data_IF_729075596302
#
_entry.id   IF_729075596302
#
_cell.length_a   1.000
_cell.length_b   1.000
_cell.length_c   1.000
_cell.angle_alpha   90.00
_cell.angle_beta   90.00
_cell.angle_gamma   90.00
#
_symmetry.space_group_name_H-M   'P 1'
#
loop_
_entity.id
_entity.type
_entity.pdbx_description
1 polymer ?
#
# COMPACT_ATOMS: atom_id res chain seq x y z
N UNK A 1 19.93 6.92 -8.64
CA UNK A 1 18.92 7.73 -7.99
C UNK A 1 18.00 5.91 -7.87
N UNK A 2 18.28 5.64 -8.67
CA UNK A 2 17.28 4.51 -8.93
C UNK A 2 17.83 3.53 -8.67
N UNK A 3 18.65 2.28 -7.90
CA UNK A 3 19.42 1.46 -7.78
C UNK A 3 18.43 0.33 -7.73
N UNK A 4 17.11 0.20 -7.51
CA UNK A 4 16.18 -1.15 -7.50
C UNK A 4 14.92 -0.66 -7.81
N UNK A 5 14.98 -0.40 -9.57
CA UNK A 5 13.71 -0.09 -10.31
C UNK A 5 12.62 -1.46 -10.56
N UNK A 6 12.83 -2.16 -9.68
CA UNK A 6 12.24 -3.84 -10.10
C UNK A 6 11.14 -3.27 -9.55
N UNK A 7 10.10 -4.75 -9.67
CA UNK A 7 9.12 -5.22 -9.12
C UNK A 7 9.53 -5.87 -7.63
N UNK A 8 8.77 -5.29 -6.59
CA UNK A 8 8.58 -6.10 -5.54
C UNK A 8 7.77 -6.94 -4.87
N UNK A 9 8.17 -8.05 -5.61
CA UNK A 9 7.17 -9.70 -5.46
C UNK A 9 7.40 -10.70 -4.37
N UNK A 10 6.91 -11.27 -3.08
CA UNK A 10 6.70 -11.65 -2.45
C UNK A 10 8.51 -11.55 -1.46
N UNK A 11 8.57 -10.50 -0.72
CA UNK A 11 9.68 -9.91 0.00
C UNK A 11 10.84 -9.37 -0.90
N UNK A 12 11.09 -9.42 -2.29
CA UNK A 12 11.90 -9.51 -3.36
C UNK A 12 11.77 -8.74 -4.45
N UNK A 13 13.05 -7.72 -4.41
CA UNK A 13 13.05 -6.79 -5.46
C UNK A 13 13.59 -7.99 -6.51
N UNK A 14 12.94 -7.62 -7.92
CA UNK A 14 13.51 -8.83 -8.79
C UNK A 14 12.77 -7.56 -10.46
N UNK A 15 13.53 -8.09 -11.18
CA UNK A 15 13.37 -7.81 -12.50
C UNK A 15 12.46 -8.50 -12.99
N UNK A 16 11.43 -7.51 -14.37
CA UNK A 16 10.37 -8.65 -15.25
C UNK A 16 11.03 -9.40 -15.45
N UNK A 17 10.02 -10.99 -16.09
CA UNK A 17 10.21 -11.67 -16.30
C UNK A 17 10.55 -12.13 -17.99
N UNK A 18 10.48 -10.88 -18.69
CA UNK A 18 11.04 -10.54 -20.02
C UNK A 18 12.30 -9.50 -20.36
N UNK A 19 12.30 -9.20 -18.34
CA UNK A 19 13.45 -7.78 -18.41
C UNK A 19 13.10 -6.33 -18.92
N UNK A 20 11.95 -6.41 -19.56
CA UNK A 20 11.34 -5.37 -20.52
C UNK A 20 11.46 -3.80 -19.13
N UNK A 21 11.58 -2.55 -20.12
CA UNK A 21 12.13 -1.66 -18.88
C UNK A 21 11.01 -0.26 -19.26
N UNK A 22 10.51 0.48 -18.87
CA UNK A 22 10.70 1.99 -20.02
C UNK A 22 11.45 3.26 -18.81
N UNK A 23 11.02 3.90 -19.61
CA UNK A 23 11.67 5.20 -19.41
C UNK A 23 11.20 5.86 -18.52
N UNK A 24 11.95 6.49 -17.08
CA UNK A 24 11.36 7.34 -16.24
C UNK A 24 11.75 8.87 -16.61
N UNK A 25 11.05 9.97 -16.85
CA UNK A 25 11.71 10.87 -17.57
C UNK A 25 11.23 12.33 -16.31
N UNK A 26 11.86 12.74 -16.20
CA UNK A 26 12.00 14.40 -15.53
C UNK A 26 10.46 15.62 -16.56
N UNK A 27 9.62 15.67 -16.31
CA UNK A 27 8.97 16.23 -16.97
C UNK A 27 9.01 17.94 -16.52
N UNK A 28 10.41 18.01 -16.21
CA UNK A 28 10.64 20.03 -16.05
C UNK A 28 11.73 19.82 -17.05
N UNK A 29 12.98 18.81 -17.23
CA UNK A 29 14.23 18.91 -18.06
C UNK A 29 13.70 17.90 -19.16
N UNK A 30 12.80 17.12 -19.55
CA UNK A 30 12.99 15.73 -20.86
C UNK A 30 14.21 15.01 -20.54
N UNK A 31 14.87 14.95 -19.45
CA UNK A 31 15.97 14.00 -19.06
C UNK A 31 15.46 12.85 -18.65
N UNK A 32 15.97 11.68 -19.05
CA UNK A 32 15.99 10.49 -18.63
C UNK A 32 16.36 10.26 -16.96
N UNK A 33 15.59 9.97 -15.90
CA UNK A 33 16.13 9.97 -14.52
C UNK A 33 16.31 8.33 -14.11
N UNK A 34 15.85 7.24 -15.02
CA UNK A 34 15.72 6.11 -14.91
C UNK A 34 15.30 5.04 -15.70
N UNK A 35 14.69 3.78 -15.44
CA UNK A 35 14.18 3.03 -16.09
C UNK A 35 13.66 2.13 -15.15
N UNK A 36 12.05 1.71 -15.37
CA UNK A 36 11.13 1.10 -14.17
C UNK A 36 10.95 -0.12 -15.31
N UNK A 37 10.78 -1.18 -14.00
CA UNK A 37 10.20 -2.87 -14.70
C UNK A 37 9.39 -2.65 -15.13
N UNK A 38 9.14 -3.42 -16.61
CA UNK A 38 7.58 -3.63 -17.28
C UNK A 38 6.84 -4.54 -16.93
N UNK A 39 5.47 -5.03 -15.77
CA UNK A 39 5.36 -6.25 -15.57
C UNK A 39 4.83 -6.75 -16.48
N UNK A 40 4.99 -7.79 -16.64
CA UNK A 40 4.33 -8.77 -17.43
C UNK A 40 2.88 -9.52 -16.92
N UNK A 41 2.30 -10.45 -17.96
CA UNK A 41 0.85 -10.84 -16.96
C UNK A 41 1.32 -11.98 -16.07
N UNK A 42 2.70 -12.66 -16.57
CA UNK A 42 3.27 -13.70 -15.26
C UNK A 42 3.72 -13.34 -14.29
N UNK A 43 4.45 -12.14 -14.38
CA UNK A 43 4.87 -11.22 -13.35
C UNK A 43 3.77 -10.81 -12.24
N UNK A 44 2.17 -10.43 -13.02
CA UNK A 44 1.46 -10.28 -12.34
C UNK A 44 0.73 -11.50 -11.34
N UNK A 45 0.66 -12.54 -12.31
CA UNK A 45 0.38 -13.66 -11.78
C UNK A 45 0.92 -14.36 -10.55
N UNK A 46 2.10 -14.12 -10.30
CA UNK A 46 3.06 -14.28 -9.19
C UNK A 46 2.89 -13.38 -8.04
N UNK A 47 2.68 -12.32 -8.25
CA UNK A 47 2.15 -11.51 -7.45
C UNK A 47 0.97 -11.50 -6.56
N UNK A 48 0.08 -12.09 -7.57
CA UNK A 48 -1.06 -12.44 -6.71
C UNK A 48 -1.27 -13.62 -5.87
N UNK A 49 -0.62 -14.66 -6.44
CA UNK A 49 -0.05 -16.16 -5.99
C UNK A 49 0.37 -15.85 -4.49
N UNK A 50 1.91 -14.78 -4.27
CA UNK A 50 1.95 -14.16 -3.59
C UNK A 50 1.19 -13.36 -2.74
N UNK A 51 0.27 -12.60 -2.79
CA UNK A 51 -0.45 -11.67 -2.11
C UNK A 51 -1.32 -13.12 -1.44
N UNK A 52 -2.00 -13.78 -2.53
CA UNK A 52 -2.86 -15.19 -1.85
C UNK A 52 -2.63 -15.84 -0.43
N UNK A 53 -0.46 -16.49 -0.41
CA UNK A 53 -0.52 -16.50 0.52
C UNK A 53 -0.15 -15.98 1.69
N UNK A 54 0.34 -14.17 1.63
CA UNK A 54 -0.02 -13.24 2.56
C UNK A 54 -1.03 -13.61 3.04
N UNK A 55 -2.29 -13.50 2.37
CA UNK A 55 -3.32 -13.08 3.34
C UNK A 55 -3.91 -14.13 4.15
N UNK A 56 -3.09 -15.70 3.53
CA UNK A 56 -3.54 -16.65 4.69
C UNK A 56 -3.14 -16.63 5.94
N UNK A 57 -1.81 -15.74 6.02
CA UNK A 57 -0.81 -15.25 7.23
C UNK A 57 -1.83 -14.06 8.18
N UNK A 58 -1.96 -12.99 7.19
CA UNK A 58 -2.64 -11.42 7.74
C UNK A 58 -3.68 -11.19 8.36
N UNK A 59 -4.83 -12.08 7.58
CA UNK A 59 -6.21 -12.36 8.09
C UNK A 59 -6.18 -12.89 9.75
N UNK A 60 -4.94 -13.58 10.11
CA UNK A 60 -4.84 -14.62 11.41
C UNK A 60 -4.14 -13.61 12.62
N UNK A 61 -3.73 -12.47 11.46
CA UNK A 61 -2.62 -11.99 12.85
C UNK A 61 -3.60 -10.80 13.39
N UNK A 62 -3.48 -11.08 14.39
CA UNK A 62 -4.48 -9.92 15.45
C UNK A 62 -4.79 -8.24 14.92
N UNK A 63 -5.66 -7.92 15.35
CA UNK A 63 -5.51 -6.05 15.25
C UNK A 63 -4.78 -5.27 15.71
N UNK A 64 -4.43 -5.64 16.88
CA UNK A 64 -3.09 -5.67 17.50
C UNK A 64 -1.43 -5.11 17.20
N UNK A 65 -1.66 -6.80 16.18
CA UNK A 65 -0.49 -6.56 15.91
C UNK A 65 -0.24 -6.13 14.10
N UNK A 66 -1.11 -6.13 13.49
CA UNK A 66 -1.51 -5.16 12.35
C UNK A 66 -1.51 -3.92 12.57
N UNK A 67 -2.11 -3.15 13.35
CA UNK A 67 -1.68 -1.96 14.00
C UNK A 67 -0.41 -1.58 14.32
N UNK A 68 0.56 -1.79 15.19
CA UNK A 68 1.71 -2.13 15.23
C UNK A 68 2.71 -1.71 13.84
N UNK A 69 2.53 -2.96 13.21
CA UNK A 69 2.98 -3.07 11.83
C UNK A 69 3.09 -1.93 10.87
N UNK A 70 1.42 -1.20 11.01
CA UNK A 70 1.38 -0.53 10.18
C UNK A 70 1.46 0.98 10.27
N UNK A 71 1.51 1.03 12.24
CA UNK A 71 2.07 2.37 12.29
C UNK A 71 3.67 2.34 12.27
N UNK A 72 3.99 1.51 12.11
CA UNK A 72 5.80 1.55 11.88
C UNK A 72 6.29 1.41 10.52
N UNK A 73 4.97 1.68 9.25
CA UNK A 73 5.16 1.81 7.71
C UNK A 73 5.25 3.44 8.38
N UNK A 74 3.65 4.25 8.40
CA UNK A 74 4.41 5.64 8.96
C UNK A 74 5.27 6.29 9.33
N UNK A 75 5.73 5.63 10.53
CA UNK A 75 7.54 6.00 10.68
C UNK A 75 8.45 5.87 9.80
N UNK A 76 8.50 5.07 8.95
CA UNK A 76 9.28 4.34 8.11
C UNK A 76 8.90 5.68 6.56
N UNK A 77 8.04 6.35 6.70
CA UNK A 77 7.91 7.53 5.16
C UNK A 77 8.20 8.37 6.06
N UNK A 78 7.95 8.91 7.37
CA UNK A 78 8.53 10.14 7.99
C UNK A 78 9.92 10.46 7.96
N UNK A 79 11.12 8.77 8.93
CA UNK A 79 12.19 8.93 8.54
C UNK A 79 12.58 9.28 6.78
N UNK A 80 11.87 8.95 5.72
CA UNK A 80 12.56 9.08 4.31
C UNK A 80 12.07 9.80 3.88
N UNK A 81 10.98 10.93 4.22
CA UNK A 81 10.41 12.16 3.60
C UNK A 81 11.24 12.83 2.69
N UNK A 82 12.35 13.11 3.10
CA UNK A 82 12.92 13.95 2.32
C UNK A 82 13.94 13.27 0.99
N UNK A 83 14.00 12.19 0.78
CA UNK A 83 14.01 11.33 -0.21
C UNK A 83 13.18 10.90 -1.15
N UNK A 84 12.17 10.46 -0.56
CA UNK A 84 10.90 10.06 -0.84
C UNK A 84 10.67 11.63 -1.86
N UNK A 85 10.40 12.81 -1.11
CA UNK A 85 9.64 13.85 -1.71
C UNK A 85 10.83 14.36 -2.74
N UNK A 86 11.88 14.38 -2.94
CA UNK A 86 12.69 14.72 -4.01
C UNK A 86 12.46 13.73 -4.99
N UNK A 87 12.62 12.55 -5.02
CA UNK A 87 12.07 11.31 -5.62
C UNK A 87 10.75 11.82 -6.98
N UNK A 88 9.35 12.02 -5.88
CA UNK A 88 7.83 12.76 -6.33
C UNK A 88 8.48 13.91 -7.60
N UNK A 89 9.05 14.82 -6.49
CA UNK A 89 9.60 15.74 -7.70
C UNK A 89 10.36 16.15 -8.92
N UNK A 90 11.10 14.68 -8.98
CA UNK A 90 11.68 14.85 -10.32
C UNK A 90 11.34 13.99 -11.08
N UNK A 91 9.66 12.86 -10.26
CA UNK A 91 9.21 12.12 -11.18
C UNK A 91 7.84 12.80 -11.85
N UNK A 92 7.69 13.36 -11.08
CA UNK A 92 6.24 13.88 -11.08
C UNK A 92 6.15 15.87 -11.62
N UNK A 93 6.85 16.29 -11.54
CA UNK A 93 7.11 17.45 -11.74
C UNK A 93 6.94 18.85 -10.10
N UNK A 94 6.20 17.58 -9.11
CA UNK A 94 6.07 18.33 -7.91
C UNK A 94 6.50 19.22 -7.63
N UNK A 95 5.90 20.54 -6.76
CA UNK A 95 6.97 21.02 -6.14
C UNK A 95 7.75 20.71 -4.98
N UNK A 96 8.90 20.63 -4.30
CA UNK A 96 9.09 20.08 -3.11
C UNK A 96 8.77 20.24 -1.89
N UNK A 97 8.06 21.16 -1.81
CA UNK A 97 7.44 21.32 -0.59
C UNK A 97 6.41 20.71 -0.64
N UNK A 98 5.18 20.77 -1.73
CA UNK A 98 4.23 19.64 -2.29
C UNK A 98 4.47 18.55 -1.84
N UNK A 99 5.62 18.42 -2.67
CA UNK A 99 5.95 16.48 -2.15
C UNK A 99 5.87 16.50 -1.06
N UNK A 100 6.72 17.56 0.08
CA UNK A 100 6.53 17.31 1.50
C UNK A 100 5.82 17.04 2.07
N UNK A 101 4.70 17.90 2.09
CA UNK A 101 3.75 17.69 2.55
C UNK A 101 2.70 16.41 1.73
N UNK A 102 2.83 15.94 0.58
CA UNK A 102 2.10 14.30 0.44
C UNK A 102 2.98 13.83 1.47
N UNK A 103 4.13 13.55 1.39
CA UNK A 103 4.37 11.98 2.01
C UNK A 103 4.49 12.12 3.42
N UNK A 104 4.18 12.96 3.94
CA UNK A 104 3.45 13.50 5.55
C UNK A 104 2.39 13.01 5.61
N UNK A 105 1.29 13.66 4.35
CA UNK A 105 -0.05 12.69 4.32
C UNK A 105 -0.02 11.50 4.29
N UNK A 106 1.10 10.86 3.54
CA UNK A 106 0.50 9.48 3.47
C UNK A 106 1.26 9.13 4.66
N UNK A 107 1.80 9.57 5.62
CA UNK A 107 1.74 8.75 6.88
C UNK A 107 0.98 9.02 7.22
N UNK A 108 0.07 10.00 7.71
CA UNK A 108 -0.67 10.36 8.51
C UNK A 108 -2.22 9.35 7.99
N UNK A 109 -2.42 9.46 6.85
CA UNK A 109 -3.20 8.00 6.65
C UNK A 109 -2.73 6.34 7.23
N UNK A 110 -1.42 6.17 6.90
CA UNK A 110 -0.98 5.03 7.57
C UNK A 110 -1.54 4.72 8.97
N UNK A 111 -1.22 5.75 9.78
CA UNK A 111 -1.30 5.98 11.27
C UNK A 111 -2.71 5.65 11.52
N UNK A 112 -3.41 7.00 11.09
CA UNK A 112 -5.07 6.51 11.65
C UNK A 112 -5.51 5.18 10.65
N UNK A 113 -5.25 4.67 10.09
CA UNK A 113 -5.42 3.10 9.51
C UNK A 113 -4.98 1.73 10.78
N UNK A 114 -4.02 2.51 11.45
CA UNK A 114 -3.50 1.64 12.42
C UNK A 114 -4.23 1.74 13.56
N UNK A 115 -4.96 3.19 13.71
CA UNK A 115 -5.71 3.02 15.20
C UNK A 115 -7.05 2.40 14.74
N UNK A 116 -7.54 2.35 13.81
CA UNK A 116 -8.37 2.28 13.25
C UNK A 116 -8.66 0.60 13.03
N UNK A 117 -7.81 0.04 12.70
CA UNK A 117 -7.42 -1.62 12.74
C UNK A 117 -8.31 -1.86 13.89
N UNK A 118 -7.59 -1.30 15.33
CA UNK A 118 -8.59 -1.79 16.52
C UNK A 118 -9.67 -1.81 16.83
N UNK A 119 -10.59 -0.79 16.14
CA UNK A 119 -11.91 -0.35 15.84
C UNK A 119 -13.26 -1.30 15.11
N UNK A 120 -12.32 -2.25 14.26
CA UNK A 120 -13.45 -2.79 13.40
C UNK A 120 -14.36 -4.21 14.70
N UNK A 121 -15.04 -3.43 14.84
CA UNK A 121 -16.15 -4.06 15.77
C UNK A 121 -17.10 -4.76 14.96
N UNK A 122 -17.57 -6.00 15.21
CA UNK A 122 -18.57 -6.72 14.97
C UNK A 122 -19.85 -5.85 15.91
N UNK A 123 -20.91 -6.92 15.91
CA UNK A 123 -22.45 -6.16 16.28
C UNK A 123 -22.91 -7.22 16.68
N UNK A 124 -23.90 -7.09 17.85
CA UNK A 124 -24.92 -8.19 18.34
C UNK A 124 -25.95 -7.14 18.36
N UNK A 125 -26.83 -8.40 17.79
CA UNK A 125 -28.65 -7.56 17.58
C UNK A 125 -29.52 -8.34 17.85
N UNK A 126 -30.34 -7.97 18.63
CA UNK A 126 -31.26 -8.21 19.06
C UNK A 126 -32.51 -9.24 17.86
N UNK A 127 -32.72 -9.92 17.74
CA UNK A 127 -33.39 -10.65 16.90
C UNK A 127 -35.31 -10.20 16.80
N UNK A 128 -36.02 -10.48 16.20
CA UNK A 128 -37.30 -10.72 16.29
C UNK A 128 -37.74 -11.82 17.04
N UNK A 129 -37.08 -13.22 17.32
CA UNK A 129 -37.38 -14.54 18.37
C UNK A 129 -36.47 -14.62 19.14
N UNK A 130 -37.83 -14.79 20.31
CA UNK A 130 -37.21 -14.83 21.60
C UNK A 130 -35.76 -15.47 21.71
N UNK A 131 -35.59 -16.27 21.32
CA UNK A 131 -34.69 -17.98 21.61
C UNK A 131 -33.73 -17.41 20.86
N UNK A 132 -33.33 -16.44 19.76
CA UNK A 132 -32.12 -16.40 18.68
C UNK A 132 -31.40 -15.15 19.13
N UNK A 133 -30.04 -14.88 19.01
CA UNK A 133 -29.42 -13.81 19.03
C UNK A 133 -28.87 -13.37 17.85
N UNK A 134 -28.64 -12.87 17.37
CA UNK A 134 -27.71 -12.15 15.71
C UNK A 134 -26.50 -11.24 16.25
N UNK A 135 -25.47 -11.63 15.44
CA UNK A 135 -24.37 -11.50 15.44
C UNK A 135 -23.75 -11.24 14.10
N UNK A 136 -22.94 -9.91 13.67
CA UNK A 136 -22.21 -9.75 12.85
C UNK A 136 -20.75 -9.24 13.22
N UNK A 137 -20.24 -10.14 12.23
CA UNK A 137 -18.97 -9.89 11.74
C UNK A 137 -18.28 -9.58 11.02
N UNK A 138 -16.86 -8.67 11.22
CA UNK A 138 -16.17 -8.09 9.69
C UNK A 138 -14.99 -9.08 9.23
N UNK A 139 -15.21 -9.59 8.54
CA UNK A 139 -13.97 -10.38 7.39
C UNK A 139 -13.43 -9.88 6.39
N UNK A 140 -12.09 -10.20 6.50
CA UNK A 140 -11.27 -9.50 5.11
C UNK A 140 -11.99 -10.12 3.81
N UNK A 141 -11.91 -9.19 2.97
CA UNK A 141 -12.29 -9.62 1.52
C UNK A 141 -11.86 -9.96 0.41
N UNK A 142 -10.41 -10.26 1.13
CA UNK A 142 -9.54 -11.07 0.28
C UNK A 142 -8.16 -9.83 -0.20
N UNK A 143 -7.95 -10.77 -1.41
CA UNK A 143 -6.60 -9.63 -2.26
C UNK A 143 -7.54 -8.55 -2.45
N UNK A 144 -6.51 -7.60 -2.39
CA UNK A 144 -6.87 -6.58 -2.80
C UNK A 144 -6.26 -5.62 -3.96
N UNK A 145 -6.64 -5.15 -5.29
CA UNK A 145 -5.66 -4.43 -6.17
C UNK A 145 -5.38 -3.16 -5.96
N UNK A 146 -5.04 -2.62 -5.75
CA UNK A 146 -4.36 -0.66 -5.25
C UNK A 146 -4.02 0.09 -6.06
N UNK A 147 -5.11 0.47 -7.20
CA UNK A 147 -4.77 1.06 -8.57
C UNK A 147 -4.63 2.11 -8.16
N UNK A 148 -3.95 3.33 -8.41
CA UNK A 148 -3.50 4.40 -7.73
C UNK A 148 -3.20 5.57 -9.34
N UNK A 149 -4.18 6.78 -9.29
CA UNK A 149 -3.27 7.59 -10.46
C UNK A 149 -2.13 7.91 -9.95
N UNK A 150 -1.43 9.16 -10.93
CA UNK A 150 -0.22 9.35 -11.05
C UNK A 150 -0.21 10.72 -10.31
N UNK A 151 -1.08 11.72 -10.25
CA UNK A 151 -1.00 12.93 -9.68
C UNK A 151 -0.43 13.07 -8.03
N UNK A 152 -1.11 12.30 -7.42
CA UNK A 152 -0.89 12.33 -5.93
C UNK A 152 -0.44 10.45 -5.62
N UNK A 153 0.87 9.94 -6.15
CA UNK A 153 1.12 8.71 -5.96
C UNK A 153 1.32 8.03 -4.25
N UNK A 154 1.49 8.94 -3.51
CA UNK A 154 2.07 8.41 -2.37
C UNK A 154 0.60 8.64 -1.32
N UNK A 155 -0.25 9.80 -1.49
CA UNK A 155 -1.70 9.65 -1.20
C UNK A 155 -2.26 8.66 -1.10
N UNK A 156 -2.58 8.55 -2.69
CA UNK A 156 -3.76 7.74 -3.62
C UNK A 156 -3.47 6.34 -3.22
N UNK A 157 -2.19 5.82 -2.75
CA UNK A 157 -1.59 4.40 -2.35
C UNK A 157 -1.62 3.76 -1.39
N UNK A 158 -1.54 5.26 -0.31
CA UNK A 158 -1.49 5.08 1.03
C UNK A 158 -3.26 4.64 1.26
N UNK A 159 -4.00 5.26 0.68
CA UNK A 159 -5.47 5.95 1.08
C UNK A 159 -5.67 4.01 0.85
N UNK A 160 -5.76 3.14 0.09
CA UNK A 160 -5.30 2.30 -0.05
C UNK A 160 -5.16 0.80 0.22
N UNK A 161 -4.07 0.67 0.24
CA UNK A 161 -3.12 -0.29 0.72
C UNK A 161 -3.04 -0.10 2.71
N UNK A 162 -3.11 1.05 3.05
CA UNK A 162 -3.08 1.47 4.00
C UNK A 162 -4.70 0.32 5.12
N UNK A 163 -5.82 0.80 4.04
CA UNK A 163 -7.02 0.66 4.36
C UNK A 163 -7.65 -0.72 4.25
N UNK A 164 -6.92 -1.54 3.42
CA UNK A 164 -6.67 -3.09 2.92
C UNK A 164 -6.17 -3.42 3.99
N UNK A 165 -4.82 -3.44 4.45
CA UNK A 165 -4.25 -4.19 5.47
C UNK A 165 -4.60 -3.75 6.58
N UNK A 166 -5.35 -2.70 7.14
CA UNK A 166 -5.99 -2.78 8.43
C UNK A 166 -7.22 -4.00 8.60
N UNK A 167 -7.95 -3.76 7.67
CA UNK A 167 -9.17 -4.30 7.22
C UNK A 167 -8.64 -6.19 7.41
N UNK A 168 -7.39 -6.58 7.26
CA UNK A 168 -7.36 -7.79 7.32
C UNK A 168 -6.80 -8.65 6.09
N UNK A 169 -6.63 -7.74 5.07
CA UNK A 169 -6.76 -7.78 3.54
C UNK A 169 -5.31 -7.53 3.06
N UNK A 170 -4.86 -8.73 2.29
CA UNK A 170 -3.65 -8.27 0.86
C UNK A 170 -3.83 -7.55 0.12
N UNK A 171 -2.50 -7.42 -0.57
CA UNK A 171 -2.58 -6.15 -1.61
C UNK A 171 -1.36 -6.78 -2.34
#
# INVERSE_FOLDING_TARGET
>A
MYEKLGQFIDGKWQQSSDKGTYEVINPATEEIIGHASKATSDDVERALQSAKKGLEVWKKTSPWQRSYIIRRIADRIREKQDVLAKWMTLEVGKPLAEAKGEINGAADIFEWNAEETKRIFGQAVESRFEDTRVHVYYQPVGVVAALSPWNFPAVLSARKISTALAAGCSV
#
